data_IF_843129148961
#
_entry.id   IF_843129148961
#
_cell.length_a   1.000
_cell.length_b   1.000
_cell.length_c   1.000
_cell.angle_alpha   90.00
_cell.angle_beta   90.00
_cell.angle_gamma   90.00
#
_symmetry.space_group_name_H-M   'P 1'
#
loop_
_entity.id
_entity.type
_entity.pdbx_description
1 polymer ?
#
# COMPACT_ATOMS: atom_id res chain seq x y z
N UNK A 1 36.07 35.09 2.84
CA UNK A 1 35.83 33.63 3.46
C UNK A 1 34.06 33.93 4.07
N UNK A 2 33.84 34.57 4.75
CA UNK A 2 32.62 34.69 5.38
C UNK A 2 31.28 34.65 4.74
N UNK A 3 31.26 35.24 3.91
CA UNK A 3 30.36 35.37 3.06
C UNK A 3 30.04 34.14 1.73
N UNK A 4 30.89 33.61 1.50
CA UNK A 4 30.83 32.42 1.04
C UNK A 4 30.25 30.89 1.76
N UNK A 5 30.71 31.07 2.97
CA UNK A 5 29.63 30.17 3.94
C UNK A 5 28.92 30.30 3.76
N UNK A 6 28.20 31.69 4.29
CA UNK A 6 26.79 31.56 4.54
C UNK A 6 25.65 31.62 3.12
N UNK A 7 26.69 31.62 2.24
CA UNK A 7 25.59 31.52 0.72
C UNK A 7 25.56 29.75 0.74
N UNK A 8 26.65 29.34 1.19
CA UNK A 8 26.81 27.48 0.98
C UNK A 8 25.02 27.21 2.56
N UNK A 9 25.53 27.70 2.95
CA UNK A 9 24.36 26.98 4.08
C UNK A 9 23.18 27.63 3.91
N UNK A 10 23.06 28.83 3.14
CA UNK A 10 21.82 28.60 2.77
C UNK A 10 21.16 28.03 1.48
N UNK A 11 21.92 27.99 1.16
CA UNK A 11 21.42 26.72 -0.34
C UNK A 11 21.22 25.43 0.25
N UNK A 12 22.09 24.97 1.34
CA UNK A 12 21.85 23.39 1.99
C UNK A 12 20.43 23.53 2.75
N UNK A 13 20.09 24.89 3.25
CA UNK A 13 19.17 25.16 3.93
C UNK A 13 17.78 24.47 3.07
N UNK A 14 17.76 25.37 2.38
CA UNK A 14 16.61 25.75 0.69
C UNK A 14 16.50 23.84 -0.11
N UNK A 15 17.74 23.83 0.07
CA UNK A 15 17.25 22.26 -0.26
C UNK A 15 16.48 21.03 0.51
N UNK A 16 16.97 21.39 2.02
CA UNK A 16 16.43 20.33 2.99
C UNK A 16 15.23 20.69 2.73
N UNK A 17 14.63 21.97 2.55
CA UNK A 17 12.66 22.15 3.10
C UNK A 17 11.88 21.98 1.92
N UNK A 18 13.12 21.60 0.45
CA UNK A 18 12.32 21.09 -0.78
C UNK A 18 11.55 20.18 -0.78
N UNK A 19 12.54 18.87 0.28
CA UNK A 19 12.59 17.81 0.69
C UNK A 19 10.93 17.26 1.39
N UNK A 20 10.56 18.40 2.37
CA UNK A 20 9.82 18.09 3.05
C UNK A 20 8.62 18.03 2.68
N UNK A 21 7.72 19.06 1.96
CA UNK A 21 6.91 19.21 1.12
C UNK A 21 6.14 18.52 -0.17
N UNK A 22 7.37 16.96 -0.16
CA UNK A 22 7.08 16.29 -1.79
C UNK A 22 6.38 14.59 -0.65
N UNK A 23 6.43 14.29 0.52
CA UNK A 23 5.50 12.60 1.04
C UNK A 23 4.43 12.74 0.96
N UNK A 24 4.15 14.48 1.97
CA UNK A 24 2.59 14.79 2.13
C UNK A 24 1.55 15.03 1.03
N UNK A 25 2.30 15.19 -0.35
CA UNK A 25 1.22 15.20 -1.43
C UNK A 25 0.52 13.80 -1.83
N UNK A 26 1.89 12.69 -1.88
CA UNK A 26 0.94 11.51 -2.48
C UNK A 26 -0.11 10.99 -1.47
N UNK A 27 0.55 10.59 -0.21
CA UNK A 27 -0.52 9.78 0.22
C UNK A 27 -2.05 10.62 0.27
N UNK A 28 -2.35 12.32 0.12
CA UNK A 28 -3.12 12.62 -0.14
C UNK A 28 -3.91 12.60 -1.37
N UNK A 29 -2.96 12.30 -2.62
CA UNK A 29 -3.46 12.03 -4.08
C UNK A 29 -4.16 10.51 -4.17
N UNK A 30 -3.66 9.77 -3.47
CA UNK A 30 -4.07 8.50 -3.12
C UNK A 30 -5.51 8.26 -3.09
N UNK A 31 -5.62 8.94 -1.32
CA UNK A 31 -6.67 8.90 -0.58
C UNK A 31 -7.74 9.60 -1.90
N UNK A 32 -7.46 10.67 -2.70
CA UNK A 32 -8.55 11.10 -3.19
C UNK A 32 -9.20 9.72 -3.98
N UNK A 33 -8.15 9.41 -5.33
CA UNK A 33 -8.08 8.11 -5.48
C UNK A 33 -9.31 7.52 -5.41
N UNK A 34 -8.77 6.82 -3.99
CA UNK A 34 -10.19 5.55 -3.23
C UNK A 34 -11.17 6.37 -3.27
N UNK A 35 -11.39 7.50 -2.47
CA UNK A 35 -12.95 8.24 -2.79
C UNK A 35 -13.55 8.50 -3.88
N UNK A 36 -12.79 8.85 -4.97
CA UNK A 36 -13.53 9.16 -6.26
C UNK A 36 -13.58 7.61 -7.02
N UNK A 37 -13.57 6.53 -6.69
CA UNK A 37 -13.76 5.19 -7.07
C UNK A 37 -14.37 4.28 -6.49
N UNK A 38 -14.51 4.60 -4.70
CA UNK A 38 -14.92 3.80 -4.10
C UNK A 38 -16.13 5.06 -3.27
N UNK A 39 -16.80 5.45 -3.50
CA UNK A 39 -17.75 6.60 -3.01
C UNK A 39 -18.36 6.42 -1.36
N UNK A 40 -18.36 4.66 -1.18
CA UNK A 40 -19.03 4.28 0.06
C UNK A 40 -17.94 4.53 1.45
N UNK A 41 -16.38 4.78 1.02
CA UNK A 41 -15.81 5.01 1.93
C UNK A 41 -15.54 6.13 1.82
N UNK A 42 -15.61 6.18 3.81
CA UNK A 42 -15.52 7.62 4.18
C UNK A 42 -14.23 8.52 4.30
N UNK A 43 -14.04 9.42 4.26
CA UNK A 43 -12.85 10.06 3.96
C UNK A 43 -11.79 10.24 4.99
N UNK A 44 -11.75 9.92 5.85
CA UNK A 44 -11.31 9.72 7.05
C UNK A 44 -10.61 7.95 6.86
N UNK A 45 -11.49 6.75 6.00
CA UNK A 45 -10.80 5.48 6.05
C UNK A 45 -10.12 5.59 4.82
N UNK A 46 -10.40 6.67 3.60
CA UNK A 46 -9.90 6.83 2.48
C UNK A 46 -8.10 7.65 2.83
N UNK A 47 -8.15 8.54 3.67
CA UNK A 47 -7.00 9.09 4.20
C UNK A 47 -6.05 7.89 5.11
N UNK A 48 -6.93 7.22 5.71
CA UNK A 48 -5.92 5.68 6.73
C UNK A 48 -5.65 5.19 5.09
N UNK A 49 -5.89 4.46 4.31
CA UNK A 49 -5.31 3.86 3.04
C UNK A 49 -4.42 4.29 2.54
N UNK A 50 -4.64 5.23 2.41
CA UNK A 50 -4.13 5.83 1.17
C UNK A 50 -2.24 6.57 1.98
N UNK A 51 -2.75 6.94 3.27
CA UNK A 51 -1.04 6.44 4.12
C UNK A 51 -0.70 5.51 4.20
N UNK A 52 -1.46 4.32 4.46
CA UNK A 52 -0.72 2.75 4.62
C UNK A 52 -0.26 2.22 3.42
N UNK A 53 -1.08 1.78 2.44
CA UNK A 53 -0.38 1.93 0.48
C UNK A 53 0.33 2.66 0.06
N UNK A 54 0.41 3.98 0.18
CA UNK A 54 1.65 5.36 0.57
C UNK A 54 2.89 4.12 0.77
N UNK A 55 2.76 3.94 1.92
CA UNK A 55 3.90 3.61 2.69
C UNK A 55 4.53 1.89 2.52
N UNK A 56 3.41 1.12 2.32
CA UNK A 56 3.84 0.14 1.81
C UNK A 56 4.63 -0.07 0.41
N UNK A 57 3.93 0.59 -0.22
CA UNK A 57 4.48 0.70 -1.93
C UNK A 57 5.72 1.24 -2.08
N UNK A 58 6.19 2.29 -0.95
CA UNK A 58 7.69 2.12 -1.07
C UNK A 58 8.60 1.56 -0.47
N UNK A 59 7.97 0.76 0.81
CA UNK A 59 8.81 -0.58 0.96
C UNK A 59 9.33 -1.36 0.14
N UNK A 60 8.01 -1.72 -0.49
CA UNK A 60 8.08 -3.08 -1.32
C UNK A 60 8.46 -2.67 -2.53
N UNK A 61 8.59 -1.43 -3.45
CA UNK A 61 8.84 -0.82 -4.59
C UNK A 61 7.62 -1.71 -5.54
N UNK A 62 6.29 -1.31 -4.82
CA UNK A 62 5.33 -1.93 -5.91
C UNK A 62 4.31 -0.70 -6.07
N UNK A 63 4.13 -0.31 -7.06
CA UNK A 63 3.15 0.92 -7.71
C UNK A 63 2.17 0.78 -6.80
N UNK A 64 1.52 2.10 -6.39
CA UNK A 64 0.44 1.99 -5.17
C UNK A 64 -0.52 1.56 -6.15
N UNK A 65 -1.27 2.14 -7.45
CA UNK A 65 -2.10 2.39 -8.20
C UNK A 65 -2.35 0.68 -8.58
N UNK A 66 -1.25 -0.46 -8.81
CA UNK A 66 -1.77 -1.37 -8.33
C UNK A 66 -2.31 -2.13 -7.36
N UNK A 67 -2.31 -1.83 -6.35
CA UNK A 67 -2.56 -2.20 -4.52
C UNK A 67 -3.84 -1.65 -4.54
N UNK A 68 -4.23 -0.22 -5.15
CA UNK A 68 -5.55 0.54 -4.84
C UNK A 68 -6.53 -0.62 -5.67
N UNK A 69 -5.83 -1.15 -7.31
CA UNK A 69 -6.95 -1.79 -8.01
C UNK A 69 -7.62 -3.05 -7.64
N UNK A 70 -6.26 -3.69 -7.24
CA UNK A 70 -6.81 -5.04 -6.46
C UNK A 70 -7.42 -5.10 -5.22
N UNK A 71 -7.19 -3.75 -4.15
CA UNK A 71 -8.12 -3.83 -2.65
C UNK A 71 -9.82 -3.21 -3.15
N UNK A 72 -10.07 -2.50 -4.16
CA UNK A 72 -11.12 -1.80 -5.15
C UNK A 72 -12.08 -3.51 -5.90
N UNK A 73 -11.02 -4.26 -5.77
CA UNK A 73 -11.68 -5.47 -7.03
C UNK A 73 -11.76 -6.75 -5.92
N UNK A 74 -11.09 -6.66 -4.91
CA UNK A 74 -11.54 -7.75 -4.20
C UNK A 74 -12.47 -7.59 -2.81
N UNK A 75 -12.22 -6.25 -2.69
CA UNK A 75 -13.10 -6.10 -1.27
C UNK A 75 -14.05 -4.26 -1.54
N UNK A 76 -13.82 -3.82 -2.67
CA UNK A 76 -14.19 -2.47 -3.00
C UNK A 76 -13.95 -1.92 -1.27
N UNK A 77 -13.00 -2.27 -0.66
CA UNK A 77 -12.68 -1.19 0.32
C UNK A 77 -12.91 -1.67 1.83
N UNK A 78 -14.04 -2.27 1.89
CA UNK A 78 -14.96 -2.48 2.93
C UNK A 78 -14.10 -3.81 3.78
N UNK A 79 -13.41 -3.09 4.67
CA UNK A 79 -12.90 -3.88 6.13
C UNK A 79 -13.79 -5.37 6.10
N UNK A 80 -13.43 -5.97 7.35
CA UNK A 80 -14.20 -7.22 7.68
C UNK A 80 -14.94 -8.28 6.44
N UNK A 81 -14.74 -8.53 5.40
CA UNK A 81 -15.44 -9.20 4.65
C UNK A 81 -14.94 -10.54 4.29
N UNK A 82 -16.17 -11.57 4.49
CA UNK A 82 -15.54 -13.01 4.68
C UNK A 82 -16.44 -13.16 2.48
N UNK A 83 -15.72 -13.96 2.30
CA UNK A 83 -15.65 -14.51 0.90
C UNK A 83 -16.12 -16.01 1.21
N UNK A 84 -17.24 -17.13 1.00
CA UNK A 84 -16.76 -18.43 1.05
C UNK A 84 -17.10 -18.79 -0.29
N UNK A 85 -16.82 -20.18 -0.64
CA UNK A 85 -16.38 -20.67 -1.67
C UNK A 85 -16.25 -22.25 -1.32
N UNK A 86 -16.84 -23.34 -2.04
CA UNK A 86 -17.01 -24.71 -1.98
C UNK A 86 -15.19 -24.86 -2.11
N UNK A 87 -14.68 -24.25 -2.11
CA UNK A 87 -12.56 -24.55 -1.86
C UNK A 87 -11.93 -23.26 -0.85
N UNK A 88 -12.72 -22.72 0.25
CA UNK A 88 -12.12 -22.21 0.85
C UNK A 88 -13.23 -20.90 0.83
N UNK A 89 -12.52 -19.96 2.00
CA UNK A 89 -13.01 -18.68 2.31
C UNK A 89 -11.54 -17.54 2.09
N UNK A 90 -12.07 -16.42 1.49
CA UNK A 90 -11.17 -15.29 1.40
C UNK A 90 -11.13 -14.55 2.29
N UNK A 91 -10.40 -13.62 3.32
CA UNK A 91 -10.48 -12.77 4.14
C UNK A 91 -9.98 -11.54 4.24
N UNK A 92 -10.99 -10.58 4.20
CA UNK A 92 -10.57 -8.68 4.70
C UNK A 92 -10.41 -7.85 3.45
N UNK A 93 -9.76 -7.20 3.22
CA UNK A 93 -9.27 -5.64 2.06
C UNK A 93 -8.37 -6.26 1.09
N UNK A 94 -8.15 -7.64 0.99
CA UNK A 94 -7.29 -7.85 0.11
C UNK A 94 -7.44 -9.39 -0.30
N UNK A 95 -8.88 -9.77 0.08
CA UNK A 95 -9.20 -11.69 -0.26
C UNK A 95 -8.61 -12.60 0.17
N UNK A 96 -7.69 -12.70 1.25
CA UNK A 96 -6.56 -13.80 1.64
C UNK A 96 -6.74 -14.80 1.40
N UNK A 97 -6.70 -16.02 0.57
CA UNK A 97 -7.35 -16.91 0.83
C UNK A 97 -6.99 -18.11 1.91
N UNK A 98 -7.77 -18.87 2.75
CA UNK A 98 -8.26 -19.95 3.48
C UNK A 98 -6.50 -20.54 3.46
N UNK A 99 -6.79 -21.21 2.05
CA UNK A 99 -5.37 -22.12 1.99
C UNK A 99 -3.59 -21.60 2.14
N UNK A 100 -4.04 -20.02 2.21
CA UNK A 100 -2.94 -19.18 2.49
C UNK A 100 -2.09 -18.95 4.41
N UNK A 101 -3.25 -19.17 4.63
CA UNK A 101 -3.05 -19.16 6.34
C UNK A 101 -2.32 -19.56 7.07
N UNK A 102 -2.56 -21.11 7.24
CA UNK A 102 -1.58 -21.71 7.79
C UNK A 102 -0.17 -22.22 7.34
N UNK A 103 -0.18 -21.76 5.89
CA UNK A 103 1.49 -22.22 5.45
C UNK A 103 2.26 -20.80 5.68
N UNK A 104 1.89 -19.49 5.34
CA UNK A 104 2.17 -18.78 5.52
C UNK A 104 1.98 -17.99 7.13
N UNK A 105 1.57 -18.57 7.74
CA UNK A 105 1.19 -18.43 9.88
C UNK A 105 0.55 -16.88 9.71
N UNK A 106 -0.14 -16.79 9.02
CA UNK A 106 -1.24 -15.68 8.51
C UNK A 106 -2.47 -15.45 10.25
N UNK A 107 -2.61 -14.32 10.78
CA UNK A 107 -3.38 -14.07 11.77
C UNK A 107 -4.95 -13.54 10.48
N UNK A 108 -5.69 -14.17 10.75
CA UNK A 108 -7.03 -14.06 10.28
C UNK A 108 -7.75 -12.71 10.98
N UNK A 109 -7.95 -12.81 12.02
CA UNK A 109 -8.09 -10.89 13.13
C UNK A 109 -7.74 -10.19 12.46
N UNK A 110 -6.38 -10.37 12.66
CA UNK A 110 -5.23 -9.05 11.62
C UNK A 110 -5.54 -8.91 10.16
N UNK A 111 -6.17 -9.87 9.31
CA UNK A 111 -6.38 -9.07 8.23
C UNK A 111 -7.74 -8.87 7.65
N UNK A 112 -9.00 -9.56 9.09
CA UNK A 112 -10.28 -8.73 8.75
C UNK A 112 -10.22 -7.26 9.52
N UNK A 113 -9.63 -7.49 10.47
CA UNK A 113 -9.65 -5.83 11.44
C UNK A 113 -8.27 -4.84 11.51
N UNK A 114 -7.39 -5.44 10.90
CA UNK A 114 -5.96 -4.29 11.32
C UNK A 114 -5.73 -4.23 9.15
N UNK A 115 -6.21 -3.20 8.67
CA UNK A 115 -6.18 -2.87 7.61
C UNK A 115 -4.56 -2.51 7.49
N UNK A 116 -3.76 -1.57 8.32
CA UNK A 116 -2.20 -1.99 7.82
C UNK A 116 -1.65 -3.62 7.61
N UNK A 117 -2.03 -4.10 8.45
CA UNK A 117 -1.48 -5.81 8.52
C UNK A 117 -1.77 -6.40 7.23
N UNK A 118 -3.14 -6.38 6.70
CA UNK A 118 -3.87 -6.87 5.18
C UNK A 118 -3.25 -6.09 3.96
N UNK A 119 -3.04 -5.10 3.93
CA UNK A 119 -2.13 -3.99 2.57
C UNK A 119 -0.84 -4.32 2.52
N UNK A 120 0.37 -4.64 4.02
CA UNK A 120 1.69 -5.11 4.12
C UNK A 120 1.66 -6.45 3.41
N UNK A 121 0.62 -6.95 3.74
CA UNK A 121 0.41 -8.39 3.44
C UNK A 121 0.60 -9.00 1.73
N UNK A 122 -0.41 -8.12 1.10
CA UNK A 122 -0.36 -7.90 -0.41
C UNK A 122 0.50 -7.39 -0.85
N UNK A 123 1.22 -6.24 -0.48
CA UNK A 123 2.42 -5.85 -1.07
C UNK A 123 3.44 -6.49 -0.73
N UNK A 124 3.64 -7.38 0.34
CA UNK A 124 4.63 -8.28 0.04
C UNK A 124 4.72 -9.80 -0.97
N UNK A 125 3.48 -10.10 -1.04
CA UNK A 125 3.09 -10.90 -1.65
C UNK A 125 2.82 -10.49 -3.61
N UNK A 126 2.82 -9.20 -3.50
CA UNK A 126 3.25 -8.74 -4.87
C UNK A 126 4.44 -8.77 -5.12
N UNK A 127 5.41 -8.48 -3.79
CA UNK A 127 6.60 -8.32 -4.47
C UNK A 127 6.93 -9.80 -4.45
N UNK A 128 6.70 -10.87 -3.93
CA UNK A 128 6.92 -11.89 -4.08
C UNK A 128 6.91 -12.23 -5.33
N UNK A 129 5.85 -12.26 -6.05
CA UNK A 129 4.95 -12.75 -7.07
C UNK A 129 6.17 -11.90 -8.17
N UNK A 130 6.12 -10.73 -8.56
CA UNK A 130 6.96 -9.78 -8.80
C UNK A 130 8.53 -10.68 -9.22
N UNK A 131 9.55 -10.97 -8.10
CA UNK A 131 10.86 -11.42 -8.06
C UNK A 131 10.83 -12.94 -8.22
N UNK A 132 9.51 -13.76 -8.50
CA UNK A 132 9.55 -15.50 -9.16
C UNK A 132 9.48 -15.23 -10.50
N UNK A 133 8.38 -14.49 -10.69
CA UNK A 133 7.91 -14.41 -12.12
C UNK A 133 9.21 -13.84 -13.21
N UNK A 134 9.32 -12.32 -12.49
CA UNK A 134 10.47 -11.76 -13.39
C UNK A 134 11.70 -12.67 -14.02
N UNK A 135 12.21 -13.48 -12.92
CA UNK A 135 13.71 -14.19 -13.30
C UNK A 135 12.82 -15.37 -14.49
N UNK A 136 11.92 -15.75 -14.39
CA UNK A 136 11.38 -16.69 -15.66
C UNK A 136 11.35 -16.34 -16.77
N UNK A 137 11.30 -14.86 -16.70
CA UNK A 137 10.87 -14.37 -18.47
C UNK A 137 11.95 -14.19 -18.90
N UNK A 138 12.97 -13.49 -18.27
CA UNK A 138 14.47 -13.53 -19.10
C UNK A 138 15.17 -15.05 -18.93
N UNK A 139 14.36 -15.90 -19.13
CA UNK A 139 15.26 -17.07 -19.87
C UNK A 139 14.27 -18.17 -20.85
N UNK A 140 13.66 -17.00 -21.25
CA UNK A 140 12.91 -17.43 -22.75
C UNK A 140 13.02 -16.42 -23.78
#
# INVERSE_FOLDING_TARGET
>A
MKLLLTILLALFFMHILSFASTPILHHAKIANVISEISPHVTPKKSKKYGIIIHKRSQQYKIDWKIMVAIIKQESDFVEDVINCTRWGCDFGLVQVNSRNINPMKLDVKRLLFDADYAINFQAKHLRYLKNRYSKKDRRM
#
